data_IF_544363276548
#
_entry.id   IF_544363276548
#
_cell.length_a   1.000
_cell.length_b   1.000
_cell.length_c   1.000
_cell.angle_alpha   90.00
_cell.angle_beta   90.00
_cell.angle_gamma   90.00
#
_symmetry.space_group_name_H-M   'P 1'
#
loop_
_entity.id
_entity.type
_entity.pdbx_description
1 polymer ?
#
# COMPACT_ATOMS: atom_id res chain seq x y z
N UNK A 1 -3.77 21.37 -29.08
CA UNK A 1 -5.68 21.22 -29.31
C UNK A 1 -6.37 20.92 -28.19
N UNK A 2 -5.23 20.72 -26.97
CA UNK A 2 -5.87 19.64 -25.97
C UNK A 2 -6.02 20.64 -24.55
N UNK A 3 -5.76 21.62 -24.78
CA UNK A 3 -5.79 22.67 -23.39
C UNK A 3 -7.14 23.31 -23.31
N UNK A 4 -8.26 22.77 -23.90
CA UNK A 4 -9.02 23.91 -23.47
C UNK A 4 -10.80 22.92 -23.06
N UNK A 5 -10.61 21.55 -23.41
CA UNK A 5 -11.96 20.79 -22.81
C UNK A 5 -10.99 20.17 -21.18
N UNK A 6 -11.10 21.01 -20.39
CA UNK A 6 -11.72 20.40 -19.00
C UNK A 6 -12.58 19.35 -19.53
N UNK A 7 -12.36 18.09 -18.71
CA UNK A 7 -13.37 16.75 -18.78
C UNK A 7 -14.87 17.00 -18.58
N UNK A 8 -14.95 17.53 -19.90
CA UNK A 8 -16.97 17.83 -20.00
C UNK A 8 -17.31 16.49 -20.07
N UNK A 9 -16.72 15.66 -19.66
CA UNK A 9 -17.47 13.76 -19.63
C UNK A 9 -16.80 13.01 -18.17
N UNK A 10 -16.49 13.69 -17.46
CA UNK A 10 -16.69 13.34 -15.89
C UNK A 10 -18.08 12.98 -15.17
N UNK A 11 -18.77 13.75 -15.52
CA UNK A 11 -20.25 13.13 -15.56
C UNK A 11 -20.90 11.83 -16.00
N UNK A 12 -19.66 11.51 -17.17
CA UNK A 12 -20.28 10.56 -18.15
C UNK A 12 -19.41 9.25 -18.31
N UNK A 13 -19.56 8.35 -16.83
CA UNK A 13 -18.92 6.93 -16.59
C UNK A 13 -18.38 5.97 -17.62
N UNK A 14 -19.80 6.19 -18.90
CA UNK A 14 -19.48 5.45 -19.70
C UNK A 14 -18.43 5.95 -20.98
N UNK A 15 -17.76 6.77 -21.11
CA UNK A 15 -17.27 7.34 -21.78
C UNK A 15 -15.30 8.00 -21.45
N UNK A 16 -15.73 8.04 -19.95
CA UNK A 16 -14.18 8.24 -19.02
C UNK A 16 -13.73 7.00 -18.63
N UNK A 17 -14.71 6.18 -18.60
CA UNK A 17 -14.09 4.71 -17.66
C UNK A 17 -13.14 4.03 -18.95
N UNK A 18 -13.81 4.33 -20.48
CA UNK A 18 -12.79 3.24 -20.87
C UNK A 18 -11.67 3.84 -21.67
N UNK A 19 -11.22 5.45 -21.38
CA UNK A 19 -10.26 6.22 -22.16
C UNK A 19 -9.20 6.04 -21.13
N UNK A 20 -9.50 5.86 -18.95
CA UNK A 20 -9.15 5.87 -18.57
C UNK A 20 -8.40 4.60 -18.35
N UNK A 21 -9.24 3.52 -18.87
CA UNK A 21 -9.03 1.76 -18.36
C UNK A 21 -7.77 1.67 -20.22
N UNK A 22 -8.00 2.55 -21.40
CA UNK A 22 -6.93 2.41 -22.28
C UNK A 22 -5.38 3.10 -21.91
N UNK A 23 -5.98 4.00 -21.04
CA UNK A 23 -4.37 4.85 -20.15
C UNK A 23 -3.44 4.00 -19.67
N UNK A 24 -4.45 3.44 -18.63
CA UNK A 24 -3.79 2.19 -17.56
C UNK A 24 -3.26 0.98 -18.75
N UNK A 25 -3.50 0.37 -19.44
CA UNK A 25 -2.77 -0.14 -20.41
C UNK A 25 -1.88 0.22 -21.50
N UNK A 26 -1.88 1.19 -21.44
CA UNK A 26 -0.75 2.11 -22.32
C UNK A 26 0.05 2.27 -21.44
N UNK A 27 0.35 2.70 -20.63
CA UNK A 27 1.34 2.16 -19.39
C UNK A 27 1.92 1.38 -19.20
N UNK A 28 1.60 0.23 -18.91
CA UNK A 28 1.22 -1.08 -18.80
C UNK A 28 2.55 -1.58 -19.35
N UNK A 29 3.71 -1.56 -18.69
CA UNK A 29 5.01 -2.08 -19.42
C UNK A 29 5.39 -3.92 -19.04
N UNK A 30 4.31 -4.37 -19.56
CA UNK A 30 3.99 -5.85 -19.36
C UNK A 30 5.11 -6.52 -20.16
N UNK A 31 6.27 -7.28 -20.32
CA UNK A 31 7.18 -7.53 -21.36
C UNK A 31 8.26 -7.28 -21.82
N UNK A 32 8.68 -5.50 -21.13
CA UNK A 32 9.28 -4.67 -21.42
C UNK A 32 8.77 -3.88 -23.03
N UNK A 33 7.63 -4.27 -22.76
CA UNK A 33 7.25 -3.42 -24.17
C UNK A 33 7.58 -2.03 -24.90
N UNK A 34 7.30 -1.11 -23.42
CA UNK A 34 7.43 0.00 -23.43
C UNK A 34 9.38 0.00 -22.92
N UNK A 35 10.76 0.10 -23.81
CA UNK A 35 11.59 0.25 -23.91
C UNK A 35 12.04 2.01 -24.37
N UNK A 36 12.59 2.78 -23.79
CA UNK A 36 12.89 3.77 -24.45
C UNK A 36 14.76 4.30 -24.05
N UNK A 37 15.49 4.51 -24.90
CA UNK A 37 16.43 5.04 -24.40
C UNK A 37 16.99 6.23 -23.25
N UNK A 38 17.94 5.59 -21.92
CA UNK A 38 18.15 6.96 -21.73
C UNK A 38 18.20 8.05 -21.81
N UNK A 39 18.53 8.41 -23.29
CA UNK A 39 18.91 9.80 -23.71
C UNK A 39 17.30 9.95 -23.91
N UNK A 40 16.54 9.31 -24.50
CA UNK A 40 14.75 9.64 -24.74
C UNK A 40 13.97 10.46 -24.45
N UNK A 41 12.98 11.20 -24.48
CA UNK A 41 12.45 11.69 -23.55
C UNK A 41 10.93 11.54 -23.17
N UNK A 42 11.10 10.58 -24.44
CA UNK A 42 9.51 9.41 -24.59
C UNK A 42 8.86 8.86 -23.71
N UNK A 43 9.60 8.78 -22.70
CA UNK A 43 9.19 7.81 -21.02
C UNK A 43 8.85 9.36 -20.49
N UNK A 44 9.55 10.04 -19.90
CA UNK A 44 9.46 11.74 -19.17
C UNK A 44 7.87 12.27 -19.94
N UNK A 45 8.11 11.96 -21.26
CA UNK A 45 6.46 13.09 -22.30
C UNK A 45 5.47 11.80 -21.54
N UNK A 46 5.58 10.67 -21.45
CA UNK A 46 4.40 9.70 -21.56
C UNK A 46 3.74 9.48 -20.12
N UNK A 47 4.46 9.75 -19.34
CA UNK A 47 4.36 9.96 -18.00
C UNK A 47 3.61 11.39 -17.88
N UNK A 48 3.91 12.36 -18.19
CA UNK A 48 3.46 13.44 -18.06
C UNK A 48 2.08 13.94 -18.66
N UNK A 49 1.98 13.09 -19.20
CA UNK A 49 0.50 12.72 -19.95
C UNK A 49 -0.09 11.99 -19.73
N UNK A 50 0.12 10.78 -18.53
CA UNK A 50 -0.43 10.41 -17.73
C UNK A 50 -0.84 10.81 -16.56
N UNK A 51 0.01 11.60 -16.00
CA UNK A 51 -0.29 12.76 -14.81
C UNK A 51 -1.16 13.76 -14.94
N UNK A 52 -1.20 14.19 -16.29
CA UNK A 52 -2.26 15.86 -16.75
C UNK A 52 -3.72 14.47 -16.85
N UNK A 53 -3.52 13.46 -17.28
CA UNK A 53 -5.09 12.30 -17.36
C UNK A 53 -5.85 12.53 -16.07
N UNK A 54 -4.47 11.76 -14.88
CA UNK A 54 -5.08 11.50 -13.59
C UNK A 54 -5.51 12.88 -12.55
N UNK A 55 -4.76 14.02 -12.85
CA UNK A 55 -4.90 15.37 -11.96
C UNK A 55 -6.35 15.89 -12.62
N UNK A 56 -6.64 15.77 -13.84
CA UNK A 56 -7.77 16.13 -14.65
C UNK A 56 -9.00 15.28 -14.21
N UNK A 57 -8.78 14.28 -13.69
CA UNK A 57 -9.95 13.50 -13.28
C UNK A 57 -10.13 12.98 -11.99
N UNK A 58 -8.90 13.94 -11.19
CA UNK A 58 -8.94 13.72 -9.94
C UNK A 58 -9.86 14.76 -9.02
N UNK A 59 -9.48 16.03 -10.11
CA UNK A 59 -9.97 17.29 -9.85
C UNK A 59 -11.64 17.46 -9.85
N UNK A 60 -12.13 16.73 -11.01
CA UNK A 60 -13.79 16.75 -11.68
C UNK A 60 -14.18 15.68 -10.79
N UNK A 61 -13.68 14.10 -9.94
CA UNK A 61 -14.43 13.31 -9.15
C UNK A 61 -14.43 14.10 -7.97
N UNK A 62 -13.21 14.74 -7.32
CA UNK A 62 -13.27 15.47 -6.03
C UNK A 62 -14.07 16.07 -6.03
N UNK A 63 -14.48 17.10 -6.71
CA UNK A 63 -15.55 18.25 -6.98
C UNK A 63 -16.66 17.96 -7.26
N UNK A 64 -17.48 16.58 -7.49
CA UNK A 64 -18.35 16.56 -7.64
C UNK A 64 -18.53 15.65 -6.11
N UNK A 65 -19.78 16.67 -5.62
CA UNK A 65 -20.44 16.01 -3.98
C UNK A 65 -20.83 14.68 -4.05
N UNK A 66 -20.80 14.00 -3.06
CA UNK A 66 -20.92 12.56 -2.73
C UNK A 66 -22.54 12.24 -2.99
N UNK A 67 -23.43 11.57 -3.71
CA UNK A 67 -24.99 11.72 -3.39
C UNK A 67 -25.47 11.67 -2.19
N UNK A 68 -26.65 12.07 -1.99
CA UNK A 68 -26.80 12.04 -0.54
C UNK A 68 -27.42 10.71 -0.64
N UNK A 69 -26.66 10.19 0.83
CA UNK A 69 -27.19 8.92 1.66
C UNK A 69 -28.33 9.22 1.56
N UNK A 70 -29.67 8.94 0.97
CA UNK A 70 -31.05 8.49 1.43
C UNK A 70 -31.03 7.75 2.61
N UNK A 71 -31.15 8.55 3.81
CA UNK A 71 -31.93 7.93 5.57
C UNK A 71 -33.34 7.84 5.19
N UNK A 72 -33.57 6.78 5.32
CA UNK A 72 -34.75 6.14 5.32
C UNK A 72 -35.75 6.94 6.19
N UNK A 73 -37.36 7.47 5.16
CA UNK A 73 -38.29 8.11 5.67
C UNK A 73 -39.24 7.34 4.55
N UNK A 74 -40.60 6.24 5.22
CA UNK A 74 -41.04 4.92 4.23
C UNK A 74 -42.34 5.86 4.01
N UNK A 75 -43.31 4.84 3.56
CA UNK A 75 -44.69 4.37 2.99
C UNK A 75 -45.17 4.88 1.53
N UNK A 76 -45.86 3.85 1.18
CA UNK A 76 -47.12 3.91 0.59
C UNK A 76 -46.39 3.55 -0.85
N UNK A 77 -47.12 2.01 -1.38
CA UNK A 77 -47.77 1.65 -2.40
C UNK A 77 -47.76 2.10 -3.93
N UNK A 78 -47.69 1.14 -4.69
CA UNK A 78 -48.07 1.37 -6.21
C UNK A 78 -47.50 0.27 -6.97
N UNK A 79 -48.11 -0.29 -7.61
CA UNK A 79 -48.30 -1.78 -8.93
C UNK A 79 -47.38 -1.50 -10.19
N UNK A 80 -46.36 -2.02 -10.49
CA UNK A 80 -46.29 -2.13 -12.02
C UNK A 80 -45.18 -2.87 -12.59
N UNK A 81 -45.39 -3.97 -13.40
CA UNK A 81 -44.57 -5.23 -14.06
C UNK A 81 -43.58 -4.80 -15.16
N UNK A 82 -42.77 -5.62 -15.46
CA UNK A 82 -42.63 -6.23 -16.76
C UNK A 82 -41.10 -6.02 -16.91
N UNK A 83 -39.97 -7.30 -16.90
CA UNK A 83 -39.32 -7.59 -17.94
C UNK A 83 -37.74 -6.74 -17.88
N UNK A 84 -36.24 -7.57 -17.41
CA UNK A 84 -36.02 -8.90 -17.68
C UNK A 84 -34.77 -8.68 -18.08
N UNK A 85 -33.48 -9.21 -17.13
CA UNK A 85 -31.93 -9.26 -17.56
C UNK A 85 -31.39 -9.76 -16.40
N UNK A 86 -30.96 -10.97 -16.61
CA UNK A 86 -30.36 -11.52 -15.46
C UNK A 86 -28.22 -11.37 -15.19
N UNK A 87 -28.13 -11.37 -14.30
CA UNK A 87 -26.47 -11.36 -13.83
C UNK A 87 -26.10 -11.37 -12.12
N UNK A 88 -26.59 -12.23 -11.59
CA UNK A 88 -26.52 -11.86 -9.81
C UNK A 88 -25.48 -11.53 -9.23
N UNK A 89 -25.20 -11.05 -7.98
CA UNK A 89 -24.62 -10.66 -6.71
C UNK A 89 -24.86 -9.67 -6.12
N UNK A 90 -26.18 -9.67 -4.98
CA UNK A 90 -26.86 -8.89 -4.10
C UNK A 90 -25.96 -8.30 -3.16
N UNK A 91 -26.27 -7.20 -2.72
CA UNK A 91 -26.14 -6.47 -1.46
C UNK A 91 -26.19 -5.24 -1.84
N UNK A 92 -27.23 -4.00 -0.81
CA UNK A 92 -26.81 -3.12 -0.70
C UNK A 92 -27.12 -1.75 -2.35
N UNK A 93 -28.90 -1.51 -2.29
CA UNK A 93 -28.84 -1.03 -3.23
C UNK A 93 -28.99 0.51 -3.45
N UNK A 94 -27.93 1.08 -2.74
CA UNK A 94 -27.43 2.49 -2.02
C UNK A 94 -25.73 3.03 -2.84
N UNK A 95 -24.52 1.53 -2.98
CA UNK A 95 -23.61 0.97 -3.21
C UNK A 95 -23.01 0.95 -4.25
N UNK A 96 -23.81 -0.02 -5.05
CA UNK A 96 -23.78 0.31 -6.58
C UNK A 96 -23.39 1.60 -7.35
N UNK A 97 -24.12 2.21 -6.81
CA UNK A 97 -24.43 4.16 -7.74
C UNK A 97 -23.50 4.51 -7.44
N UNK A 98 -22.80 4.88 -6.41
CA UNK A 98 -21.64 5.13 -5.95
C UNK A 98 -20.34 4.42 -6.42
N UNK A 99 -20.42 3.27 -6.58
CA UNK A 99 -19.29 2.47 -7.21
C UNK A 99 -19.07 2.91 -9.05
N UNK A 100 -20.55 2.91 -9.05
CA UNK A 100 -20.06 2.92 -11.10
C UNK A 100 -19.91 4.22 -11.13
N UNK A 101 -20.26 5.54 -10.47
CA UNK A 101 -20.04 7.02 -10.97
C UNK A 101 -18.69 7.51 -10.12
N UNK A 102 -18.11 6.65 -9.02
CA UNK A 102 -16.93 7.48 -8.49
C UNK A 102 -15.96 6.31 -8.43
N UNK A 103 -16.06 4.89 -7.74
CA UNK A 103 -14.97 4.47 -7.35
C UNK A 103 -14.36 4.10 -8.15
N UNK A 104 -15.26 3.22 -9.76
CA UNK A 104 -14.81 3.04 -10.55
C UNK A 104 -13.90 3.24 -11.38
N UNK A 105 -13.69 4.92 -11.66
CA UNK A 105 -12.81 5.76 -12.53
C UNK A 105 -11.99 5.88 -11.45
N UNK A 106 -12.17 6.32 -10.07
CA UNK A 106 -10.80 6.48 -8.88
C UNK A 106 -10.11 5.12 -9.40
N UNK A 107 -10.66 3.91 -9.02
CA UNK A 107 -9.65 2.68 -9.28
C UNK A 107 -8.59 2.63 -10.19
N UNK A 108 -9.01 3.04 -11.63
CA UNK A 108 -8.87 2.49 -12.56
C UNK A 108 -7.72 3.84 -13.25
N UNK A 109 -7.47 5.05 -12.00
CA UNK A 109 -6.61 5.98 -12.18
C UNK A 109 -5.16 5.49 -11.32
N UNK A 110 -6.31 5.22 -9.77
CA UNK A 110 -4.95 4.33 -9.33
C UNK A 110 -3.84 3.38 -9.91
N UNK A 111 -4.74 2.74 -10.36
CA UNK A 111 -4.01 1.31 -10.97
C UNK A 111 -3.29 2.06 -12.45
N UNK A 112 -3.62 3.17 -13.26
CA UNK A 112 -2.43 3.79 -14.16
C UNK A 112 -1.34 4.36 -13.66
N UNK A 113 -1.47 4.77 -12.88
CA UNK A 113 -0.53 5.40 -11.91
C UNK A 113 1.18 4.36 -10.99
N UNK A 114 -0.34 3.20 -10.69
CA UNK A 114 1.20 2.39 -10.10
C UNK A 114 1.14 1.56 -10.68
N UNK A 115 0.79 1.73 -12.65
CA UNK A 115 1.65 1.09 -13.30
C UNK A 115 2.50 1.52 -14.36
N UNK A 116 2.22 3.10 -14.15
CA UNK A 116 3.26 4.27 -14.71
C UNK A 116 4.90 3.77 -13.74
N UNK A 117 4.03 4.21 -12.76
CA UNK A 117 5.66 4.29 -11.23
C UNK A 117 6.22 2.85 -11.63
N UNK A 118 5.53 2.21 -11.83
CA UNK A 118 6.36 0.35 -11.71
C UNK A 118 7.26 0.23 -13.05
N UNK A 119 6.67 0.79 -13.96
CA UNK A 119 7.11 0.74 -15.51
C UNK A 119 8.28 0.48 -15.57
N UNK A 120 9.23 1.50 -15.28
CA UNK A 120 10.56 1.25 -15.36
C UNK A 120 11.00 1.80 -16.39
N UNK A 121 10.20 2.60 -17.09
CA UNK A 121 10.55 3.39 -18.64
C UNK A 121 11.09 4.90 -18.49
N UNK A 122 10.79 5.39 -17.34
CA UNK A 122 11.37 6.64 -16.89
C UNK A 122 11.85 6.89 -15.87
N UNK A 123 12.98 7.54 -15.51
CA UNK A 123 13.71 7.88 -14.34
C UNK A 123 13.24 9.18 -13.65
N UNK A 124 12.14 8.91 -12.41
CA UNK A 124 11.35 10.00 -12.13
C UNK A 124 12.22 11.27 -11.31
N UNK A 125 13.79 10.95 -10.70
CA UNK A 125 14.55 11.72 -10.46
C UNK A 125 14.91 12.82 -11.42
N UNK A 126 14.48 12.81 -12.76
CA UNK A 126 14.91 13.51 -13.61
C UNK A 126 13.76 14.50 -13.24
N UNK A 127 12.22 14.25 -12.67
CA UNK A 127 11.56 15.50 -12.83
C UNK A 127 11.43 16.03 -11.55
N UNK A 128 12.72 15.73 -10.71
CA UNK A 128 12.73 16.75 -9.43
C UNK A 128 13.86 17.79 -9.59
N UNK A 129 14.82 17.37 -10.76
CA UNK A 129 15.87 17.91 -11.27
C UNK A 129 15.45 19.45 -12.29
N UNK A 130 14.56 19.15 -13.30
CA UNK A 130 14.04 20.07 -14.39
C UNK A 130 13.15 20.80 -13.58
N UNK A 131 12.68 21.18 -12.34
CA UNK A 131 11.29 21.31 -11.34
C UNK A 131 9.87 21.02 -11.90
N UNK A 132 9.86 19.59 -12.96
CA UNK A 132 8.49 19.78 -13.46
C UNK A 132 7.78 19.04 -12.56
N UNK A 133 6.46 19.84 -12.25
CA UNK A 133 5.39 19.39 -11.32
C UNK A 133 4.72 17.73 -11.42
N UNK A 134 4.87 17.78 -12.56
CA UNK A 134 3.94 16.45 -13.16
C UNK A 134 3.73 15.24 -12.04
N UNK A 135 5.17 14.76 -11.46
CA UNK A 135 5.19 14.07 -10.44
C UNK A 135 4.61 14.10 -9.52
N UNK A 136 4.97 15.31 -8.82
CA UNK A 136 4.11 15.54 -7.61
C UNK A 136 2.82 15.88 -7.56
N UNK A 137 2.30 16.62 -8.43
CA UNK A 137 0.57 16.52 -8.75
C UNK A 137 0.31 15.12 -8.57
N UNK A 138 0.48 14.47 -9.66
CA UNK A 138 -0.27 13.02 -9.88
C UNK A 138 -0.18 12.43 -8.69
N UNK A 139 0.84 12.23 -7.91
CA UNK A 139 0.55 12.05 -6.19
C UNK A 139 0.17 12.35 -5.74
N UNK A 140 -0.16 13.77 -5.38
CA UNK A 140 -1.19 14.55 -4.63
C UNK A 140 -2.37 14.39 -4.71
N UNK A 141 -2.97 14.12 -6.28
CA UNK A 141 -4.03 13.85 -6.81
C UNK A 141 -4.28 12.54 -6.38
N UNK A 142 -3.63 11.73 -6.72
CA UNK A 142 -3.95 10.26 -6.01
C UNK A 142 -4.35 9.99 -4.59
N UNK A 143 -3.41 10.72 -3.81
CA UNK A 143 -4.03 10.60 -2.37
C UNK A 143 -4.95 11.17 -1.99
N UNK A 144 -5.40 12.45 -2.49
CA UNK A 144 -6.71 13.09 -2.16
C UNK A 144 -7.76 11.86 -2.66
N UNK A 145 -7.62 11.46 -3.76
CA UNK A 145 -8.48 10.38 -4.45
C UNK A 145 -8.98 9.52 -2.94
N UNK A 146 -7.53 8.78 -2.72
CA UNK A 146 -7.94 7.94 -1.94
C UNK A 146 -8.37 7.97 -0.64
N UNK A 147 -8.05 9.16 0.11
CA UNK A 147 -8.39 9.89 1.37
C UNK A 147 -9.92 10.07 1.05
N UNK A 148 -10.41 10.32 -0.27
CA UNK A 148 -12.46 10.88 0.32
C UNK A 148 -12.82 9.61 -0.20
N UNK A 149 -12.22 8.29 -0.25
CA UNK A 149 -13.08 7.27 0.12
C UNK A 149 -12.64 6.53 1.25
N UNK A 150 -14.09 6.30 1.94
CA UNK A 150 -13.78 5.62 3.33
C UNK A 150 -13.09 4.19 3.24
N UNK A 151 -12.71 3.82 4.69
CA UNK A 151 -11.66 2.61 4.48
C UNK A 151 -12.75 1.46 4.64
N UNK A 152 -13.92 1.77 4.88
CA UNK A 152 -14.77 0.81 4.94
C UNK A 152 -15.56 0.00 3.24
N UNK A 153 -15.51 1.13 2.55
CA UNK A 153 -15.87 0.75 1.22
C UNK A 153 -14.11 0.81 0.19
N UNK A 154 -13.15 1.12 0.90
CA UNK A 154 -11.80 0.40 0.45
C UNK A 154 -11.64 -0.98 0.04
N UNK A 155 -12.21 -1.73 1.51
CA UNK A 155 -11.84 -2.66 1.73
C UNK A 155 -12.91 -3.48 1.08
N UNK A 156 -14.33 -3.32 0.93
CA UNK A 156 -15.32 -3.82 0.62
C UNK A 156 -15.48 -4.27 -0.75
N UNK A 157 -15.20 -3.40 -2.09
CA UNK A 157 -14.89 -3.45 -2.83
C UNK A 157 -13.47 -3.73 -3.63
N UNK A 158 -13.35 -5.12 -4.05
CA UNK A 158 -12.03 -6.03 -3.86
C UNK A 158 -11.33 -5.48 -5.31
N UNK A 159 -11.32 -4.48 -6.26
CA UNK A 159 -11.09 -3.89 -7.40
C UNK A 159 -10.34 -2.60 -7.25
N UNK A 160 -11.40 -1.98 -6.21
CA UNK A 160 -10.65 -0.71 -5.72
C UNK A 160 -9.38 -1.14 -4.54
N UNK A 161 -9.50 -1.83 -3.39
CA UNK A 161 -8.55 -2.36 -2.79
C UNK A 161 -7.44 -2.94 -3.53
N UNK A 162 -7.62 -3.93 -4.51
CA UNK A 162 -6.17 -4.24 -5.06
C UNK A 162 -5.63 -3.15 -5.61
N UNK A 163 -5.60 -2.14 -6.66
CA UNK A 163 -5.42 -1.07 -7.14
C UNK A 163 -4.81 0.03 -6.17
N UNK A 164 -5.85 0.18 -5.02
CA UNK A 164 -5.09 1.10 -3.73
C UNK A 164 -3.99 0.33 -3.26
N UNK A 165 -3.54 -1.03 -2.15
CA UNK A 165 -2.59 -1.45 -1.98
C UNK A 165 -1.61 -2.00 -3.38
N UNK A 166 -1.66 -1.84 -4.78
CA UNK A 166 -0.71 -2.06 -5.50
C UNK A 166 0.24 -0.47 -5.55
N UNK A 167 -0.52 0.64 -5.61
CA UNK A 167 -0.57 1.97 -5.70
C UNK A 167 1.01 2.10 -4.31
N UNK A 168 0.18 2.36 -3.01
CA UNK A 168 0.67 1.85 -1.72
C UNK A 168 1.93 1.24 -1.84
N UNK A 169 2.22 -0.24 -2.40
CA UNK A 169 3.50 -0.81 -2.59
C UNK A 169 4.28 -0.40 -3.38
N UNK A 170 3.75 0.35 -4.49
CA UNK A 170 5.05 1.18 -5.16
C UNK A 170 5.40 2.44 -4.44
N UNK A 171 4.21 3.50 -4.19
CA UNK A 171 4.98 4.79 -3.09
C UNK A 171 5.88 4.21 -2.27
N UNK A 172 5.87 2.99 -1.49
CA UNK A 172 6.22 2.57 -0.47
C UNK A 172 7.98 2.39 -0.62
N UNK A 173 7.83 1.57 -2.06
CA UNK A 173 9.02 0.88 -2.47
C UNK A 173 10.05 2.17 -3.40
N UNK A 174 9.38 3.14 -4.23
CA UNK A 174 10.01 4.00 -4.54
C UNK A 174 9.90 5.46 -4.72
N UNK A 175 8.92 6.20 -3.71
CA UNK A 175 8.44 7.40 -2.85
C UNK A 175 8.04 7.33 -1.70
N UNK A 176 9.12 6.53 -0.77
CA UNK A 176 8.69 6.56 0.66
C UNK A 176 8.71 8.34 0.85
N UNK A 177 9.50 9.20 0.58
CA UNK A 177 9.77 10.27 1.28
C UNK A 177 8.33 11.19 0.73
N UNK A 178 7.26 10.44 -0.23
CA UNK A 178 5.85 11.01 -0.30
C UNK A 178 4.97 10.65 0.52
N UNK A 179 5.01 9.46 0.80
CA UNK A 179 4.43 9.35 2.35
C UNK A 179 4.66 9.43 3.30
N UNK A 180 5.75 9.74 3.50
CA UNK A 180 6.52 10.14 4.82
C UNK A 180 6.23 11.79 4.70
N UNK A 181 5.73 12.46 4.06
CA UNK A 181 5.45 13.93 4.12
C UNK A 181 4.24 14.29 3.83
N UNK A 182 3.46 13.53 4.37
CA UNK A 182 2.07 13.42 4.58
C UNK A 182 1.94 13.59 6.05
N UNK A 183 0.72 14.50 6.41
CA UNK A 183 0.27 14.99 7.75
C UNK A 183 0.31 13.42 8.95
N UNK A 184 0.74 13.57 9.71
CA UNK A 184 0.34 12.33 11.49
C UNK A 184 -0.94 11.88 11.42
N UNK A 185 -2.24 12.37 10.68
CA UNK A 185 -3.57 12.01 10.74
C UNK A 185 -3.56 10.81 9.18
N UNK A 186 -3.37 11.65 8.06
CA UNK A 186 -2.80 10.63 6.90
C UNK A 186 -2.18 9.54 6.89
N UNK A 187 -0.50 9.40 7.46
CA UNK A 187 0.08 8.67 7.58
C UNK A 187 -0.71 7.33 8.40
N UNK A 188 -0.93 7.74 9.88
CA UNK A 188 -2.02 6.92 10.56
C UNK A 188 -3.32 6.09 9.54
N UNK A 189 -3.95 6.71 9.43
CA UNK A 189 -4.79 5.88 8.04
C UNK A 189 -4.07 4.74 7.14
N UNK A 190 -2.82 5.67 6.20
CA UNK A 190 -2.61 4.96 6.05
C UNK A 190 -1.83 2.99 6.38
N UNK A 191 -1.16 3.62 7.55
CA UNK A 191 -0.84 2.22 8.42
C UNK A 191 -1.63 1.49 8.64
N UNK A 192 -3.03 2.14 9.17
CA UNK A 192 -4.00 1.36 9.99
C UNK A 192 -4.55 0.43 8.11
N UNK A 193 -4.78 0.89 7.21
CA UNK A 193 -4.95 0.42 6.11
C UNK A 193 -4.25 -0.67 5.57
N UNK A 194 -2.85 -0.61 5.81
CA UNK A 194 -2.56 -1.20 5.08
C UNK A 194 -2.43 -2.88 6.56
N UNK A 195 -2.58 -2.40 7.92
CA UNK A 195 -2.49 -3.60 8.94
C UNK A 195 -3.84 -4.35 8.25
N UNK A 196 -4.88 -3.69 8.02
CA UNK A 196 -6.11 -4.17 7.71
C UNK A 196 -6.38 -5.10 6.42
N UNK A 197 -5.28 -4.35 5.36
CA UNK A 197 -5.14 -5.33 3.94
C UNK A 197 -4.01 -6.51 4.47
N UNK A 198 -3.03 -6.46 5.55
CA UNK A 198 -2.44 -8.00 5.93
C UNK A 198 -3.39 -9.32 6.26
N UNK A 199 -4.59 -8.57 7.20
CA UNK A 199 -5.01 -9.56 7.22
C UNK A 199 -6.56 -9.91 6.62
N UNK A 200 -5.84 -9.52 4.67
CA UNK A 200 -7.41 -9.93 4.10
C UNK A 200 -6.90 -11.44 3.88
N UNK A 201 -8.43 -12.09 2.78
CA UNK A 201 -8.31 -13.05 2.60
C UNK A 201 -7.56 -13.27 0.80
N UNK A 202 -7.41 -12.05 0.40
CA UNK A 202 -6.64 -12.16 -0.60
C UNK A 202 -5.29 -11.81 -0.95
N UNK A 203 -4.84 -12.86 -0.87
CA UNK A 203 -3.24 -13.27 -1.29
C UNK A 203 -2.38 -12.23 -1.71
N UNK A 204 -3.06 -11.66 -2.97
CA UNK A 204 -2.62 -9.99 -3.71
C UNK A 204 -2.53 -9.26 -3.20
N UNK A 205 -3.70 -9.03 -2.11
CA UNK A 205 -4.05 -7.97 -1.57
C UNK A 205 -2.66 -8.04 0.09
N UNK A 206 -2.63 -8.86 0.52
CA UNK A 206 -1.99 -9.05 1.55
C UNK A 206 -0.49 -9.20 1.48
N UNK A 207 -0.23 -9.85 0.05
CA UNK A 207 1.36 -9.66 -0.28
C UNK A 207 1.65 -8.06 -0.74
N UNK A 208 0.86 -7.53 -1.40
CA UNK A 208 1.40 -6.27 -1.73
C UNK A 208 1.50 -5.29 -0.46
N UNK A 209 0.18 -5.60 0.77
CA UNK A 209 0.96 -5.02 1.98
C UNK A 209 2.15 -4.81 2.62
N UNK A 210 2.28 -6.25 3.20
CA UNK A 210 3.26 -7.22 3.44
C UNK A 210 4.86 -5.95 2.62
N UNK A 211 4.48 -5.99 1.01
CA UNK A 211 6.20 -5.28 0.82
C UNK A 211 5.54 -4.04 1.01
N UNK A 212 4.55 -3.09 0.97
CA UNK A 212 4.78 -2.35 1.27
C UNK A 212 4.99 -1.61 2.61
N UNK A 213 4.80 -2.44 3.36
CA UNK A 213 5.19 -2.35 5.06
C UNK A 213 6.91 -2.97 5.41
N UNK A 214 7.66 -3.47 4.61
CA UNK A 214 8.94 -3.86 4.43
C UNK A 214 9.52 -3.35 4.05
N UNK A 215 8.83 -2.31 3.08
CA UNK A 215 9.56 -1.07 2.47
C UNK A 215 9.93 0.33 3.60
N UNK A 216 8.70 0.34 4.27
CA UNK A 216 8.57 1.18 5.25
C UNK A 216 9.06 1.18 6.41
N UNK A 217 9.31 0.40 6.86
CA UNK A 217 10.01 -0.34 8.13
C UNK A 217 11.56 -0.41 7.89
N UNK A 218 12.19 -0.94 6.96
CA UNK A 218 13.31 -0.88 6.00
C UNK A 218 13.68 0.47 5.97
N UNK A 219 13.09 1.56 5.10
CA UNK A 219 13.29 2.66 5.39
C UNK A 219 13.55 3.22 6.28
N UNK A 220 12.36 3.18 7.48
CA UNK A 220 12.91 3.45 9.32
C UNK A 220 14.32 3.20 9.51
N UNK A 221 14.22 2.17 9.73
CA UNK A 221 15.30 1.09 10.49
C UNK A 221 16.95 1.54 9.89
N UNK A 222 16.66 1.92 8.02
CA UNK A 222 18.10 2.40 7.91
C UNK A 222 18.28 3.77 8.33
N UNK A 223 16.98 4.75 8.07
CA UNK A 223 17.43 6.31 8.10
C UNK A 223 17.28 6.93 9.77
N UNK A 224 16.67 6.11 10.73
CA UNK A 224 16.03 6.98 12.06
C UNK A 224 16.73 5.76 12.87
N UNK A 225 16.33 4.14 12.78
CA UNK A 225 16.41 3.05 13.36
C UNK A 225 18.26 2.98 13.90
N UNK A 226 18.91 2.71 12.81
CA UNK A 226 20.31 2.55 12.08
C UNK A 226 21.82 3.53 13.25
N UNK A 227 20.85 4.53 13.21
CA UNK A 227 21.79 5.78 13.75
C UNK A 227 21.64 5.79 15.30
N UNK A 228 20.62 5.37 15.90
CA UNK A 228 19.90 4.93 17.26
C UNK A 228 20.79 3.91 17.71
N UNK A 229 21.12 3.14 17.25
CA UNK A 229 22.11 1.23 17.23
C UNK A 229 23.63 1.36 17.00
N UNK A 230 23.84 2.42 16.72
CA UNK A 230 25.12 3.22 17.13
C UNK A 230 25.94 2.33 15.87
N UNK A 231 25.39 2.38 14.55
CA UNK A 231 26.32 1.94 13.48
C UNK A 231 26.32 3.11 12.20
N UNK A 232 27.76 3.31 12.37
CA UNK A 232 28.13 4.25 11.76
C UNK A 232 28.40 4.56 9.98
N UNK A 233 27.59 3.63 9.60
CA UNK A 233 28.39 3.37 8.02
C UNK A 233 27.18 3.00 7.17
N UNK A 234 25.52 3.32 7.61
CA UNK A 234 24.86 2.95 6.84
C UNK A 234 23.92 4.31 5.90
N UNK A 235 24.67 5.20 5.77
CA UNK A 235 24.56 6.26 4.87
C UNK A 235 24.62 6.06 3.51
N UNK A 236 24.55 4.92 2.66
CA UNK A 236 24.82 4.93 1.49
C UNK A 236 23.64 3.60 0.88
N UNK A 237 22.71 3.23 0.87
CA UNK A 237 22.23 2.36 -0.22
C UNK A 237 20.30 2.90 -0.52
N UNK A 238 20.79 4.29 -1.08
CA UNK A 238 19.41 4.23 -2.28
C UNK A 238 20.37 4.87 -3.20
N UNK A 239 20.94 4.99 -4.82
CA UNK A 239 20.80 5.46 -5.75
C UNK A 239 21.56 6.85 -5.36
N UNK A 240 22.18 7.79 -4.25
CA UNK A 240 22.67 8.40 -3.93
C UNK A 240 23.88 8.23 -3.29
N UNK A 241 25.12 8.51 -3.93
CA UNK A 241 26.32 8.01 -3.25
C UNK A 241 26.91 9.32 -2.18
N UNK A 242 27.87 8.99 -1.46
CA UNK A 242 27.88 9.23 -0.15
C UNK A 242 28.59 10.91 -0.39
N UNK A 243 27.45 11.76 0.68
CA UNK A 243 27.22 12.94 0.80
C UNK A 243 26.07 13.72 0.12
N UNK A 244 24.65 12.72 -0.19
CA UNK A 244 23.86 13.42 0.12
C UNK A 244 23.17 13.37 1.50
N UNK A 245 22.47 14.52 1.74
CA UNK A 245 21.81 15.00 3.44
C UNK A 245 20.81 13.85 3.23
N UNK A 246 20.12 13.93 4.58
CA UNK A 246 18.65 12.63 5.38
C UNK A 246 18.35 12.87 3.92
N UNK A 247 17.54 11.53 3.39
CA UNK A 247 16.74 11.62 2.85
C UNK A 247 15.48 12.42 3.03
N UNK A 248 14.58 12.52 2.08
CA UNK A 248 13.84 13.64 1.87
C UNK A 248 12.72 12.19 2.44
N UNK A 249 11.88 12.89 3.97
CA UNK A 249 10.87 12.32 4.68
C UNK A 249 11.45 11.31 6.06
N UNK A 250 12.36 11.41 5.74
CA UNK A 250 12.87 10.36 7.02
C UNK A 250 13.21 11.11 8.37
N UNK A 251 13.29 12.43 8.69
CA UNK A 251 12.58 13.42 9.75
C UNK A 251 11.24 13.47 10.13
N UNK A 252 10.37 13.50 9.03
CA UNK A 252 9.04 13.35 8.76
C UNK A 252 8.48 11.83 9.78
N UNK A 253 9.18 10.79 9.01
CA UNK A 253 9.06 9.36 9.38
C UNK A 253 9.29 9.15 10.83
N UNK A 254 10.47 9.57 11.85
CA UNK A 254 10.15 10.03 12.90
C UNK A 254 9.65 10.75 13.97
N UNK A 255 8.63 11.74 13.33
CA UNK A 255 8.12 12.79 13.94
C UNK A 255 6.85 12.06 14.24
N UNK A 256 6.71 11.64 13.12
CA UNK A 256 4.65 10.13 13.04
C UNK A 256 5.05 9.39 14.07
N UNK A 257 6.14 8.10 13.82
CA UNK A 257 5.83 7.36 14.54
C UNK A 257 6.68 7.77 16.36
N UNK A 258 7.02 9.01 16.77
CA UNK A 258 7.32 9.59 18.12
C UNK A 258 5.54 10.26 18.75
N UNK A 259 4.66 10.46 17.55
CA UNK A 259 3.69 10.67 17.88
C UNK A 259 2.66 9.52 18.14
N UNK A 260 2.98 8.76 17.40
CA UNK A 260 1.85 7.56 17.61
C UNK A 260 3.36 5.96 17.69
N UNK A 261 3.86 5.55 18.95
CA UNK A 261 4.89 4.52 19.21
C UNK A 261 4.16 3.33 18.80
N UNK A 262 2.62 3.18 19.10
CA UNK A 262 2.09 1.72 19.02
C UNK A 262 2.11 1.38 17.19
N UNK A 263 2.22 2.20 16.69
CA UNK A 263 1.67 1.77 15.01
C UNK A 263 2.74 0.58 14.36
N UNK A 264 4.43 0.18 14.37
CA UNK A 264 4.98 -0.53 14.36
C UNK A 264 5.18 -2.45 15.10
N UNK A 265 4.97 -1.57 16.53
CA UNK A 265 4.22 -2.92 17.19
C UNK A 265 3.14 -3.77 17.05
N UNK A 266 2.46 -2.69 16.40
CA UNK A 266 0.55 -3.27 16.22
C UNK A 266 0.60 -3.84 14.78
N UNK A 267 1.38 -3.41 13.92
CA UNK A 267 1.65 -4.38 12.82
C UNK A 267 2.64 -5.57 13.02
N UNK A 268 3.70 -5.38 13.77
CA UNK A 268 3.99 -6.84 13.76
C UNK A 268 3.16 -7.89 15.01
N UNK A 269 2.82 -7.50 15.82
CA UNK A 269 1.78 -8.02 16.52
C UNK A 269 0.36 -9.11 15.31
N UNK A 270 0.12 -8.15 14.94
CA UNK A 270 -0.49 -8.56 13.76
C UNK A 270 -0.31 -9.61 12.55
N UNK A 271 0.98 -9.39 12.27
CA UNK A 271 1.59 -10.27 11.34
C UNK A 271 1.87 -11.42 11.96
N UNK A 272 2.73 -11.31 13.66
CA UNK A 272 2.30 -12.83 13.97
C UNK A 272 0.91 -13.55 13.98
N UNK A 273 0.19 -13.10 14.57
CA UNK A 273 -1.37 -13.60 14.48
C UNK A 273 -1.40 -14.45 12.98
N UNK A 274 -1.84 -13.48 11.84
CA UNK A 274 -1.67 -14.25 10.48
C UNK A 274 -0.85 -15.39 9.89
N UNK A 275 0.67 -14.93 10.52
CA UNK A 275 1.29 -16.18 10.10
C UNK A 275 1.40 -17.19 11.24
N UNK A 276 0.92 -17.53 12.41
CA UNK A 276 0.94 -18.73 13.34
C UNK A 276 -0.34 -18.92 13.04
N UNK A 277 -1.81 -18.22 13.34
CA UNK A 277 -3.14 -18.48 13.46
C UNK A 277 -3.38 -19.06 12.27
N UNK A 278 -3.60 -18.13 11.54
CA UNK A 278 -4.06 -18.46 10.04
C UNK A 278 -3.80 -19.14 8.79
N UNK A 279 -4.65 -19.42 7.80
CA UNK A 279 -3.56 -19.96 6.83
C UNK A 279 -3.50 -19.03 5.72
N UNK A 280 -2.22 -18.93 6.10
CA UNK A 280 -1.49 -17.66 5.24
C UNK A 280 -0.54 -18.59 4.28
N UNK A 281 -0.88 -18.52 2.41
CA UNK A 281 0.08 -19.41 1.73
C UNK A 281 1.11 -18.08 1.37
N UNK A 282 1.10 -17.02 1.39
CA UNK A 282 1.99 -15.93 1.08
C UNK A 282 3.16 -15.93 2.10
N UNK A 283 3.60 -16.81 3.12
CA UNK A 283 3.93 -17.21 4.13
C UNK A 283 5.94 -16.34 3.98
N UNK A 284 6.32 -15.94 2.88
CA UNK A 284 7.48 -15.48 2.37
C UNK A 284 7.18 -14.12 2.33
N UNK A 285 6.13 -13.73 1.93
CA UNK A 285 6.04 -12.24 1.65
C UNK A 285 5.47 -11.52 2.98
N UNK A 286 4.70 -12.22 3.90
CA UNK A 286 4.88 -11.98 5.42
C UNK A 286 5.82 -11.88 6.36
N UNK A 287 6.82 -12.85 5.83
CA UNK A 287 7.90 -12.50 7.16
C UNK A 287 9.02 -11.28 7.00
N UNK A 288 9.19 -11.05 5.73
CA UNK A 288 10.05 -10.11 5.41
C UNK A 288 9.72 -8.07 6.38
N UNK A 289 8.56 -7.85 6.20
CA UNK A 289 8.45 -7.03 6.82
C UNK A 289 8.22 -6.98 8.25
N UNK A 290 8.48 -8.87 9.01
CA UNK A 290 8.65 -8.95 10.14
C UNK A 290 9.92 -8.46 11.01
N UNK A 291 11.07 -8.92 9.86
CA UNK A 291 12.57 -8.69 10.66
C UNK A 291 12.95 -7.34 10.63
N UNK A 292 12.28 -6.80 9.92
CA UNK A 292 12.29 -5.15 9.54
C UNK A 292 12.30 -4.52 11.59
N UNK A 293 10.46 -4.96 11.70
CA UNK A 293 9.51 -4.61 13.25
C UNK A 293 10.31 -5.13 14.08
N UNK A 294 10.74 -6.13 13.89
CA UNK A 294 11.46 -7.02 15.02
C UNK A 294 12.93 -6.13 15.58
N UNK A 295 13.66 -5.70 14.77
CA UNK A 295 14.83 -4.90 15.05
C UNK A 295 14.24 -3.28 15.63
N UNK A 296 13.18 -2.49 14.85
CA UNK A 296 12.66 -1.57 15.41
C UNK A 296 12.07 -1.40 16.93
N UNK A 297 11.37 -2.66 16.86
CA UNK A 297 10.51 -3.02 18.15
C UNK A 297 11.08 -3.06 19.42
N UNK A 298 12.72 -3.02 19.37
CA UNK A 298 13.35 -4.29 20.71
C UNK A 298 12.90 -4.28 21.88
N UNK A 299 12.36 -3.80 22.57
CA UNK A 299 11.60 -3.78 24.12
C UNK A 299 10.38 -4.07 23.92
N UNK A 300 9.23 -3.73 22.60
CA UNK A 300 8.39 -4.26 22.39
C UNK A 300 8.09 -5.97 21.95
N UNK A 301 9.08 -5.89 20.95
CA UNK A 301 9.51 -7.45 20.73
C UNK A 301 8.90 -8.47 21.89
N UNK A 302 9.61 -8.12 22.83
CA UNK A 302 9.93 -9.13 24.32
C UNK A 302 8.05 -9.41 24.47
N UNK A 303 7.66 -7.85 24.65
CA UNK A 303 5.87 -7.85 25.42
C UNK A 303 4.89 -8.66 24.45
N UNK A 304 5.08 -8.35 22.69
CA UNK A 304 4.15 -8.89 21.87
C UNK A 304 4.98 -10.38 22.09
N UNK A 305 5.82 -11.27 22.07
CA UNK A 305 5.74 -12.74 22.69
C UNK A 305 5.58 -13.24 23.53
N UNK A 306 5.11 -12.59 24.71
CA UNK A 306 4.54 -13.07 25.86
C UNK A 306 3.22 -13.05 25.62
N UNK A 307 2.47 -11.65 25.13
CA UNK A 307 1.25 -12.02 24.94
C UNK A 307 0.90 -12.89 24.02
N UNK A 308 1.52 -12.93 23.01
CA UNK A 308 1.39 -14.17 21.86
C UNK A 308 1.34 -15.32 22.77
N UNK A 309 2.36 -15.82 23.57
CA UNK A 309 1.78 -16.74 24.49
C UNK A 309 1.09 -16.75 25.62
N UNK A 310 0.90 -15.79 26.28
CA UNK A 310 -0.18 -15.54 27.10
C UNK A 310 -1.94 -16.34 26.43
N UNK A 311 -2.12 -15.68 25.18
CA UNK A 311 -3.04 -15.62 24.54
C UNK A 311 -3.34 -17.30 24.14
N UNK A 312 -2.55 -18.35 24.30
CA UNK A 312 -2.35 -19.95 23.89
C UNK A 312 -3.25 -20.42 25.36
N UNK A 313 -3.43 -21.57 25.07
CA UNK A 313 -3.54 -22.66 26.31
C UNK A 313 -2.59 -22.69 27.20
N UNK A 314 -2.25 -23.07 28.24
CA UNK A 314 -1.40 -23.33 29.13
C UNK A 314 -0.39 -24.72 28.29
N UNK A 315 -1.05 -25.49 28.33
CA UNK A 315 0.15 -26.96 27.54
C UNK A 315 0.75 -26.46 26.20
N UNK A 316 0.34 -25.20 24.93
CA UNK A 316 1.11 -24.82 24.19
C UNK A 316 2.01 -23.69 24.47
N UNK A 317 1.52 -23.33 25.53
CA UNK A 317 2.99 -21.67 25.88
C UNK A 317 4.34 -22.15 25.98
N UNK A 318 4.48 -23.71 26.47
CA UNK A 318 5.93 -24.12 26.61
C UNK A 318 6.70 -24.33 25.19
N UNK A 319 5.33 -25.04 24.20
CA UNK A 319 5.96 -25.26 23.06
C UNK A 319 6.11 -24.02 22.53
N UNK A 320 5.51 -23.33 22.24
CA UNK A 320 5.24 -21.36 21.17
C UNK A 320 6.53 -21.25 22.04
N UNK A 321 6.68 -20.53 23.08
CA UNK A 321 7.81 -20.22 23.75
C UNK A 321 9.21 -20.74 23.35
N UNK A 322 9.27 -22.32 23.21
CA UNK A 322 10.74 -22.54 22.90
C UNK A 322 10.26 -22.48 20.90
N UNK A 323 9.65 -22.55 20.79
CA UNK A 323 9.87 -22.01 18.99
C UNK A 323 9.99 -20.72 18.63
N UNK A 324 9.58 -20.03 19.54
CA UNK A 324 9.98 -18.39 19.31
C UNK A 324 11.31 -17.92 19.73
N UNK A 325 11.89 -18.82 20.77
CA UNK A 325 13.14 -18.50 21.06
C UNK A 325 14.23 -18.66 19.95
N UNK A 326 14.23 -19.91 19.35
CA UNK A 326 14.28 -20.51 17.74
C UNK A 326 14.91 -19.57 17.02
N UNK A 327 13.35 -18.43 16.84
CA UNK A 327 13.49 -17.59 15.52
C UNK A 327 14.16 -16.45 15.23
N UNK A 328 14.76 -15.90 16.14
CA UNK A 328 15.94 -15.18 16.27
C UNK A 328 17.77 -15.78 16.00
N UNK A 329 17.77 -17.03 16.18
CA UNK A 329 19.03 -17.93 15.97
C UNK A 329 19.56 -18.00 14.74
N UNK A 330 21.17 -17.39 14.87
CA UNK A 330 21.37 -16.83 13.23
C UNK A 330 20.99 -15.95 12.85
N UNK A 331 20.44 -14.97 13.14
CA UNK A 331 19.67 -13.91 12.55
C UNK A 331 20.47 -12.10 13.14
N UNK A 332 20.97 -11.91 12.36
CA UNK A 332 21.74 -10.46 12.27
C UNK A 332 20.81 -9.34 13.06
N UNK A 333 21.41 -8.18 13.54
CA UNK A 333 20.85 -7.07 13.71
C UNK A 333 20.49 -6.56 12.26
N UNK A 334 20.75 -6.50 11.18
CA UNK A 334 20.57 -6.33 9.64
C UNK A 334 19.68 -6.38 8.90
N UNK A 335 19.55 -5.41 8.09
CA UNK A 335 18.51 -5.76 6.66
C UNK A 335 18.72 -6.30 5.40
N UNK A 336 19.89 -7.50 5.69
CA UNK A 336 20.81 -7.77 3.86
C UNK A 336 19.53 -8.86 3.73
N UNK A 337 19.59 -9.24 2.33
CA UNK A 337 18.25 -9.94 2.00
C UNK A 337 18.90 -11.39 2.17
N UNK A 338 19.98 -11.97 2.66
CA UNK A 338 20.86 -13.09 3.32
C UNK A 338 20.04 -13.35 4.59
N UNK A 339 19.82 -12.18 5.28
CA UNK A 339 19.63 -12.15 6.47
C UNK A 339 17.70 -12.16 7.24
N UNK A 340 17.21 -11.92 5.93
CA UNK A 340 15.95 -11.58 5.92
C UNK A 340 15.26 -12.61 4.88
N UNK A 341 16.12 -13.54 4.37
CA UNK A 341 15.90 -15.04 3.90
C UNK A 341 16.09 -16.12 4.85
N UNK A 342 16.94 -15.91 5.89
CA UNK A 342 17.18 -16.44 7.05
C UNK A 342 16.14 -17.06 8.00
N UNK A 343 15.74 -15.27 8.02
CA UNK A 343 14.49 -15.25 9.34
C UNK A 343 13.33 -15.79 8.60
N UNK A 344 13.42 -16.09 7.82
CA UNK A 344 12.00 -16.18 6.55
C UNK A 344 12.19 -18.11 7.13
N UNK A 345 13.49 -18.81 6.65
CA UNK A 345 13.42 -20.09 7.02
C UNK A 345 12.99 -20.31 8.24
N UNK A 346 13.71 -19.63 9.39
CA UNK A 346 13.42 -19.44 10.62
C UNK A 346 11.73 -19.96 11.22
N UNK A 347 10.97 -18.35 10.36
CA UNK A 347 9.57 -18.60 10.99
C UNK A 347 8.95 -20.16 9.94
N UNK A 348 9.46 -20.46 9.00
CA UNK A 348 8.75 -21.65 8.45
C UNK A 348 8.78 -22.81 9.17
N UNK A 349 9.72 -23.26 9.48
CA UNK A 349 10.05 -24.44 10.25
C UNK A 349 9.65 -23.77 11.64
N UNK A 350 9.16 -22.73 12.23
CA UNK A 350 8.30 -22.39 13.54
C UNK A 350 7.15 -22.56 13.86
N UNK A 351 6.72 -22.33 12.23
CA UNK A 351 5.46 -22.87 11.85
C UNK A 351 4.81 -24.25 11.70
N UNK A 352 5.63 -24.70 11.13
CA UNK A 352 5.46 -26.56 11.10
C UNK A 352 5.76 -26.62 12.32
N UNK A 353 7.07 -26.72 13.05
CA UNK A 353 6.65 -27.00 14.56
C UNK A 353 5.65 -27.22 15.16
N UNK A 354 5.08 -25.81 15.15
CA UNK A 354 4.16 -24.80 16.15
C UNK A 354 2.48 -25.84 15.80
N UNK A 355 2.30 -26.22 14.19
CA UNK A 355 1.37 -27.33 13.62
C UNK A 355 1.11 -28.18 13.87
N UNK A 356 2.48 -28.81 13.50
CA UNK A 356 2.33 -30.51 13.65
C UNK A 356 2.38 -30.85 15.37
N UNK A 357 2.13 -30.12 16.04
CA UNK A 357 1.84 -30.12 17.75
C UNK A 357 0.61 -30.17 18.03
N UNK A 358 -0.24 -29.74 16.62
CA UNK A 358 -1.88 -29.65 17.23
C UNK A 358 -2.73 -31.22 17.50
#
# INVERSE_FOLDING_TARGET
>A
MLRTRRMAWADTPPLTTPLLKFVAEFCFNKSQRLTFDSSSPNGILLFREVSKVVVTYANAVLAMAPPPQQSGQGGGSGTGQGGGGAGAGGGGGGGSAVYDTRYKGIWVCLLALARALSGNYVNFGVFELYGDPALKDALDAALRMVLSVPLADLLAFRKLAKAYFALMEVLAAGHTGVLAAQDSRTFGFIMSSLEAGLKSLDVSISSSCASAVDNLASFYWRHVGAVAAGQPDTVCVGLGGPGSGPPHGAAQMAAHISSAPGLFPELLRSLFEVVLFEEASNQWSLSRPMLALVLICGHHYNEIKAGLIASQPPERQSALSACLGKLMVDVAPNLDPKNKDRFTQNLTVLRHEYRSKN
#
